data_IF_825796216348
#
_entry.id   IF_825796216348
#
_cell.length_a   1.000
_cell.length_b   1.000
_cell.length_c   1.000
_cell.angle_alpha   90.00
_cell.angle_beta   90.00
_cell.angle_gamma   90.00
#
_symmetry.space_group_name_H-M   'P 1'
#
loop_
_entity.id
_entity.type
_entity.pdbx_description
1 polymer ?
#
# COMPACT_ATOMS: atom_id res chain seq x y z
N UNK A 1 12.14 -24.69 -0.44
CA UNK A 1 13.35 -24.21 -1.32
C UNK A 1 14.57 -23.90 -0.01
N UNK A 2 15.47 -23.84 -0.06
CA UNK A 2 16.56 -23.22 0.73
C UNK A 2 17.03 -21.80 0.20
N UNK A 3 17.58 -20.95 0.39
CA UNK A 3 18.14 -19.46 0.29
C UNK A 3 18.71 -19.60 -1.41
N UNK A 4 20.18 -20.40 -1.27
CA UNK A 4 20.81 -21.06 -2.54
C UNK A 4 19.73 -20.89 -3.61
N UNK A 5 18.55 -22.15 -3.51
CA UNK A 5 17.60 -22.08 -4.71
C UNK A 5 16.73 -20.94 -5.16
N UNK A 6 15.99 -20.03 -4.08
CA UNK A 6 15.85 -19.10 -3.87
C UNK A 6 16.57 -17.61 -5.03
N UNK A 7 17.80 -18.05 -4.48
CA UNK A 7 18.86 -17.06 -5.40
C UNK A 7 19.03 -17.33 -6.64
N UNK A 8 18.68 -18.61 -6.84
CA UNK A 8 18.90 -19.32 -8.40
C UNK A 8 17.55 -18.48 -9.07
N UNK A 9 16.44 -18.99 -8.44
CA UNK A 9 14.74 -18.37 -8.86
C UNK A 9 15.12 -17.36 -8.99
N UNK A 10 15.34 -16.06 -8.53
CA UNK A 10 15.47 -15.07 -8.57
C UNK A 10 16.33 -14.25 -9.71
N UNK A 11 16.94 -15.27 -10.01
CA UNK A 11 18.36 -15.03 -11.25
C UNK A 11 19.22 -13.86 -10.17
N UNK A 12 19.83 -13.91 -8.83
CA UNK A 12 20.72 -13.13 -8.33
C UNK A 12 21.51 -13.73 -7.55
N UNK A 13 22.84 -13.00 -7.74
CA UNK A 13 23.93 -13.06 -7.12
C UNK A 13 24.26 -13.28 -5.59
N UNK A 14 23.48 -12.09 -5.15
CA UNK A 14 23.30 -11.52 -3.69
C UNK A 14 22.18 -11.03 -3.51
N UNK A 15 21.53 -10.88 -2.47
CA UNK A 15 20.42 -10.40 -1.33
C UNK A 15 19.99 -8.99 -1.65
N UNK A 16 21.42 -7.74 -1.74
CA UNK A 16 21.31 -6.63 -2.58
C UNK A 16 20.98 -6.47 -3.59
N UNK A 17 20.89 -7.35 -4.53
CA UNK A 17 20.29 -7.25 -5.95
C UNK A 17 19.10 -7.06 -5.73
N UNK A 18 18.26 -7.38 -4.89
CA UNK A 18 17.02 -7.23 -4.88
C UNK A 18 16.10 -6.40 -5.12
N UNK A 19 16.17 -6.03 -6.67
CA UNK A 19 15.62 -4.33 -6.36
C UNK A 19 14.78 -3.85 -7.84
N UNK A 20 14.24 -5.29 -8.62
CA UNK A 20 13.34 -5.43 -9.15
C UNK A 20 11.81 -5.96 -9.28
N UNK A 21 10.46 -5.55 -9.66
CA UNK A 21 9.49 -5.78 -10.05
C UNK A 21 9.51 -7.49 -10.09
N UNK A 22 10.16 -7.76 -10.95
CA UNK A 22 10.39 -9.36 -11.43
C UNK A 22 10.81 -10.32 -10.63
N UNK A 23 11.96 -9.58 -9.58
CA UNK A 23 12.55 -10.31 -8.17
C UNK A 23 10.91 -10.87 -7.26
N UNK A 24 10.31 -9.83 -7.09
CA UNK A 24 9.44 -9.96 -6.04
C UNK A 24 7.66 -10.49 -6.50
N UNK A 25 7.66 -10.62 -7.90
CA UNK A 25 6.35 -11.11 -8.50
C UNK A 25 7.24 -12.42 -8.45
N UNK A 26 8.00 -12.83 -8.55
CA UNK A 26 8.76 -14.63 -8.52
C UNK A 26 8.73 -14.99 -7.00
N UNK A 27 9.11 -14.34 -5.91
CA UNK A 27 9.31 -14.48 -4.92
C UNK A 27 7.82 -14.54 -4.42
N UNK A 28 6.46 -14.40 -4.57
CA UNK A 28 5.40 -14.07 -3.91
C UNK A 28 4.52 -15.62 -5.46
N UNK A 29 4.92 -15.33 -6.51
CA UNK A 29 3.72 -15.99 -7.56
C UNK A 29 4.11 -17.57 -8.05
N UNK A 30 5.77 -17.28 -7.52
CA UNK A 30 6.13 -19.38 -7.90
C UNK A 30 5.75 -20.47 -7.46
N UNK A 31 4.97 -20.98 -7.74
CA UNK A 31 4.71 -22.39 -7.66
C UNK A 31 5.25 -23.80 -6.46
N UNK A 32 6.43 -23.01 -6.31
CA UNK A 32 7.63 -23.90 -5.53
C UNK A 32 7.28 -23.31 -4.21
N UNK A 33 7.46 -24.43 -3.48
CA UNK A 33 7.48 -24.14 -1.69
C UNK A 33 8.81 -23.63 -1.24
N UNK A 34 8.88 -22.14 -0.62
CA UNK A 34 10.07 -21.53 -0.30
C UNK A 34 10.13 -21.79 1.19
N UNK A 35 10.88 -22.08 1.90
CA UNK A 35 11.02 -22.28 3.35
C UNK A 35 10.60 -20.94 3.95
N UNK A 36 10.50 -20.70 5.11
CA UNK A 36 10.05 -19.77 5.87
C UNK A 36 11.09 -18.74 6.09
N UNK A 37 12.60 -19.51 6.46
CA UNK A 37 13.95 -19.61 7.09
C UNK A 37 14.67 -18.61 5.38
N UNK A 38 14.70 -19.64 4.52
CA UNK A 38 15.02 -18.85 3.13
C UNK A 38 14.16 -17.73 2.87
N UNK A 39 12.89 -17.11 3.20
CA UNK A 39 12.18 -16.15 2.97
C UNK A 39 12.55 -15.30 3.68
N UNK A 40 12.67 -15.49 5.09
CA UNK A 40 12.86 -14.42 6.08
C UNK A 40 14.41 -14.11 5.79
N UNK A 41 15.50 -14.80 5.43
CA UNK A 41 16.98 -14.64 5.14
C UNK A 41 16.89 -13.49 3.80
N UNK A 42 16.29 -13.60 2.70
CA UNK A 42 16.37 -13.00 1.79
C UNK A 42 15.77 -11.13 2.12
N UNK A 43 14.73 -11.48 2.70
CA UNK A 43 14.04 -10.56 2.96
C UNK A 43 14.65 -9.39 4.51
N UNK A 44 15.35 -9.88 5.16
CA UNK A 44 16.70 -9.22 6.14
C UNK A 44 17.99 -8.55 5.59
N UNK A 45 18.29 -9.24 4.03
CA UNK A 45 19.41 -8.73 3.28
C UNK A 45 18.81 -7.58 2.29
N UNK A 46 17.56 -7.43 2.24
CA UNK A 46 17.29 -6.16 0.94
C UNK A 46 16.94 -5.20 1.62
N UNK A 47 17.30 -4.04 0.99
CA UNK A 47 17.11 -2.33 1.32
C UNK A 47 16.16 -2.22 1.48
N UNK A 48 15.13 -1.73 2.51
CA UNK A 48 13.89 -1.33 3.10
C UNK A 48 13.31 -0.39 2.23
N UNK A 49 14.10 1.06 2.37
CA UNK A 49 13.64 2.36 1.38
C UNK A 49 12.74 1.64 0.15
N UNK A 50 13.85 0.92 -0.92
CA UNK A 50 13.27 0.83 -2.10
C UNK A 50 12.32 -0.36 -1.93
N UNK A 51 12.19 -1.24 -1.14
CA UNK A 51 11.38 -2.46 -1.00
C UNK A 51 9.52 -2.32 -0.84
N UNK A 52 9.30 -1.11 -0.75
CA UNK A 52 7.93 -0.45 0.03
C UNK A 52 7.74 -0.07 -1.12
N UNK A 53 8.70 0.43 -2.09
CA UNK A 53 8.11 1.00 -3.49
C UNK A 53 7.40 0.33 -4.43
N UNK A 54 8.66 -1.07 -4.80
CA UNK A 54 8.73 -2.15 -5.36
C UNK A 54 7.13 -2.97 -4.94
N UNK A 55 7.17 -3.07 -3.86
CA UNK A 55 5.72 -3.86 -2.82
C UNK A 55 4.82 -2.73 -3.80
N UNK A 56 4.66 -1.48 -3.25
CA UNK A 56 2.93 -0.60 -3.82
C UNK A 56 2.88 -1.04 -5.22
N UNK A 57 4.18 -1.07 -6.28
CA UNK A 57 4.27 -1.26 -7.84
C UNK A 57 3.32 -2.88 -7.77
N UNK A 58 3.94 -3.70 -7.17
CA UNK A 58 3.42 -5.16 -7.24
C UNK A 58 2.17 -5.39 -7.29
N UNK A 59 1.48 -5.02 -6.25
CA UNK A 59 -0.42 -4.62 -5.77
C UNK A 59 -0.99 -3.78 -6.91
N UNK A 60 -0.31 -2.79 -7.23
CA UNK A 60 -0.80 -2.03 -8.31
C UNK A 60 -1.38 -2.62 -9.67
N UNK A 61 -0.40 -3.44 -10.64
CA UNK A 61 -0.36 -4.45 -11.26
C UNK A 61 -1.61 -5.39 -10.82
N UNK A 62 -1.56 -6.25 -9.54
CA UNK A 62 -2.48 -7.27 -9.32
C UNK A 62 -3.43 -6.36 -8.90
N UNK A 63 -4.41 -5.24 -9.09
CA UNK A 63 -5.42 -4.64 -8.60
C UNK A 63 -5.68 -4.26 -9.86
N UNK A 64 -4.69 -4.28 -11.15
CA UNK A 64 -5.47 -3.65 -12.20
C UNK A 64 -5.40 -4.84 -13.17
N UNK A 65 -5.48 -6.23 -12.55
CA UNK A 65 -5.55 -7.35 -13.33
C UNK A 65 -7.08 -7.83 -12.56
N UNK A 66 -8.07 -7.22 -11.57
CA UNK A 66 -8.92 -7.97 -10.86
C UNK A 66 -10.37 -7.27 -11.91
N UNK A 67 -11.05 -8.26 -12.67
CA UNK A 67 -12.30 -8.06 -12.73
C UNK A 67 -12.87 -7.06 -12.04
N UNK A 68 -13.78 -6.08 -12.87
CA UNK A 68 -14.52 -5.21 -12.76
C UNK A 68 -16.09 -5.09 -11.50
N UNK A 69 -15.87 -6.49 -11.90
CA UNK A 69 -16.91 -7.35 -10.94
C UNK A 69 -16.69 -7.83 -9.75
N UNK A 70 -15.12 -8.19 -9.52
CA UNK A 70 -14.96 -8.59 -8.63
C UNK A 70 -14.73 -7.84 -7.55
N UNK A 71 -15.50 -7.10 -6.69
CA UNK A 71 -15.70 -5.84 -6.00
C UNK A 71 -14.87 -5.96 -4.65
N UNK A 72 -15.55 -7.46 -4.36
CA UNK A 72 -14.66 -8.01 -2.77
C UNK A 72 -13.38 -8.02 -2.68
N UNK A 73 -13.42 -8.71 -3.53
CA UNK A 73 -11.42 -9.15 -3.97
C UNK A 73 -11.24 -8.22 -4.11
N UNK A 74 -11.06 -7.09 -4.83
CA UNK A 74 -10.49 -5.62 -5.04
C UNK A 74 -10.22 -4.82 -3.73
N UNK A 75 -11.56 -4.83 -2.86
CA UNK A 75 -11.23 -4.03 -1.18
C UNK A 75 -10.68 -4.84 -0.63
N UNK A 76 -11.06 -6.53 -0.67
CA UNK A 76 -9.55 -7.08 0.16
C UNK A 76 -8.34 -6.88 -0.12
N UNK A 77 -7.67 -6.94 -1.32
CA UNK A 77 -6.53 -6.83 -2.15
C UNK A 77 -6.05 -5.63 -1.46
N UNK A 78 -6.80 -4.39 -1.67
CA UNK A 78 -6.30 -3.09 -1.27
C UNK A 78 -6.40 -2.63 0.48
N UNK A 79 -6.96 -3.48 0.93
CA UNK A 79 -6.44 -3.82 2.38
C UNK A 79 -5.52 -4.23 2.54
N UNK A 80 -5.05 -5.62 2.09
CA UNK A 80 -3.69 -5.99 2.27
C UNK A 80 -2.79 -5.40 1.76
N UNK A 81 -2.83 -4.68 0.45
CA UNK A 81 -1.69 -3.87 0.13
C UNK A 81 -1.01 -2.71 1.06
N UNK A 82 -2.60 -1.76 1.39
CA UNK A 82 -2.33 -1.09 2.80
C UNK A 82 -2.10 -1.28 3.92
N UNK A 83 -2.17 -2.82 4.60
CA UNK A 83 -1.55 -3.28 5.55
C UNK A 83 0.00 -3.67 5.52
N UNK A 84 0.51 -4.31 4.34
CA UNK A 84 1.65 -4.75 4.34
C UNK A 84 2.40 -3.57 3.19
N UNK A 85 2.44 -2.68 3.06
CA UNK A 85 3.03 -1.36 2.52
C UNK A 85 3.67 -0.23 3.93
N UNK A 86 2.10 -0.43 4.84
CA UNK A 86 2.69 -0.08 6.47
C UNK A 86 3.27 -0.71 7.03
N UNK A 87 3.50 -2.08 7.26
CA UNK A 87 4.20 -2.72 7.39
C UNK A 87 5.76 -2.72 7.08
N UNK A 88 5.90 -2.54 5.47
CA UNK A 88 7.32 -1.91 4.89
C UNK A 88 7.61 -0.99 5.37
N UNK A 89 7.25 0.12 5.24
CA UNK A 89 7.49 1.21 5.81
C UNK A 89 8.44 1.76 6.89
N UNK A 90 7.43 0.76 7.87
CA UNK A 90 7.76 0.86 10.08
C UNK A 90 8.66 -0.25 9.96
N UNK A 91 9.66 -0.31 8.99
CA UNK A 91 9.95 -2.03 9.39
C UNK A 91 12.13 -1.90 9.96
N UNK A 92 12.00 -0.43 10.06
CA UNK A 92 13.18 0.01 10.51
C UNK A 92 13.87 -0.45 12.11
N UNK A 93 13.06 -1.39 12.55
CA UNK A 93 13.24 -2.27 13.61
C UNK A 93 13.39 -3.60 13.61
N UNK A 94 13.98 -4.17 13.69
CA UNK A 94 14.13 -5.93 13.32
C UNK A 94 12.85 -6.74 14.17
N UNK A 95 12.08 -6.23 15.00
CA UNK A 95 10.68 -6.87 15.53
C UNK A 95 9.70 -6.50 14.24
N UNK A 96 9.55 -5.08 14.11
CA UNK A 96 8.63 -4.76 13.16
C UNK A 96 8.63 -5.41 11.77
N UNK A 97 9.99 -5.98 11.20
CA UNK A 97 10.49 -6.23 10.32
C UNK A 97 10.60 -7.74 10.16
N UNK A 98 10.31 -8.31 11.08
CA UNK A 98 9.48 -9.72 11.52
C UNK A 98 8.46 -9.75 11.06
N UNK A 99 7.34 -8.43 12.59
CA UNK A 99 5.91 -8.62 11.51
C UNK A 99 5.66 -8.56 10.04
N UNK A 100 6.50 -7.75 9.58
CA UNK A 100 6.62 -7.29 8.01
C UNK A 100 6.54 -8.56 7.69
N UNK A 101 7.40 -9.71 7.61
CA UNK A 101 8.20 -10.66 6.63
C UNK A 101 7.08 -11.75 7.27
N UNK A 102 6.91 -12.14 8.43
CA UNK A 102 5.61 -13.14 8.31
C UNK A 102 4.12 -12.50 7.76
N UNK A 103 4.35 -11.17 7.74
CA UNK A 103 2.64 -11.49 6.82
C UNK A 103 2.75 -11.32 5.85
N UNK A 104 3.88 -11.24 4.94
CA UNK A 104 4.16 -10.99 4.00
C UNK A 104 3.78 -12.99 2.90
N UNK A 105 4.83 -13.32 4.09
CA UNK A 105 4.72 -14.66 3.77
C UNK A 105 3.59 -15.49 3.87
N UNK A 106 2.66 -14.87 4.66
CA UNK A 106 1.03 -15.28 5.12
C UNK A 106 0.64 -15.22 3.83
N UNK A 107 0.25 -13.88 3.36
CA UNK A 107 -0.05 -13.62 1.63
C UNK A 107 0.23 -14.55 0.90
N UNK A 108 1.21 -14.74 0.53
CA UNK A 108 2.16 -15.36 -0.26
C UNK A 108 1.65 -16.50 -0.21
N UNK A 109 1.56 -17.26 0.69
CA UNK A 109 0.79 -18.50 0.90
C UNK A 109 -0.41 -18.98 0.15
N UNK A 110 -1.30 -17.83 1.02
CA UNK A 110 -2.97 -17.59 0.84
C UNK A 110 -2.99 -17.58 -0.97
N UNK A 111 -2.44 -16.74 -1.57
CA UNK A 111 -2.75 -15.74 -2.68
C UNK A 111 -2.05 -17.43 -3.68
N UNK A 112 -0.80 -17.67 -3.45
CA UNK A 112 -0.29 -18.55 -4.89
C UNK A 112 -0.95 -20.10 -4.40
N UNK A 113 -1.11 -20.44 -3.11
CA UNK A 113 -1.35 -22.06 -2.73
C UNK A 113 -2.44 -22.16 -1.83
N UNK A 114 -3.45 -21.12 -0.95
CA UNK A 114 -4.50 -21.78 -0.51
C UNK A 114 -5.42 -21.18 -0.32
N UNK A 115 -5.52 -19.98 -1.20
CA UNK A 115 -6.75 -19.72 -1.42
C UNK A 115 -7.74 -20.93 -2.63
N UNK A 116 -8.76 -20.48 -2.42
CA UNK A 116 -9.85 -20.64 -3.15
C UNK A 116 -10.66 -20.13 -4.09
N UNK A 117 -10.85 -20.11 -5.84
CA UNK A 117 -11.56 -19.47 -6.59
C UNK A 117 -12.23 -20.40 -7.54
N UNK A 118 -13.52 -20.44 -7.87
CA UNK A 118 -14.22 -21.41 -8.45
C UNK A 118 -14.23 -20.56 -9.88
N UNK A 119 -13.54 -21.41 -10.75
CA UNK A 119 -13.82 -20.92 -12.16
C UNK A 119 -14.29 -21.80 -12.88
N UNK A 120 -16.03 -21.46 -13.42
CA UNK A 120 -16.81 -21.69 -14.16
C UNK A 120 -16.42 -21.33 -15.70
N UNK A 121 -16.30 -22.12 -16.45
CA UNK A 121 -15.83 -22.47 -18.11
C UNK A 121 -17.58 -21.73 -18.76
N UNK A 122 -17.33 -20.62 -19.35
CA UNK A 122 -18.95 -20.69 -20.20
C UNK A 122 -18.81 -21.25 -21.12
N UNK A 123 -18.53 -22.18 -21.82
CA UNK A 123 -18.16 -23.07 -23.04
C UNK A 123 -18.89 -24.37 -23.12
N UNK A 124 -18.15 -25.20 -21.84
CA UNK A 124 -18.17 -26.37 -21.58
C UNK A 124 -19.01 -26.44 -19.87
N UNK A 125 -19.01 -25.69 -19.17
CA UNK A 125 -19.79 -25.47 -17.56
C UNK A 125 -19.16 -26.13 -16.79
N UNK A 126 -17.88 -26.40 -17.06
CA UNK A 126 -17.09 -27.35 -16.36
C UNK A 126 -16.36 -26.37 -15.45
N UNK A 127 -16.32 -26.81 -14.05
CA UNK A 127 -16.39 -25.92 -12.60
C UNK A 127 -14.65 -26.77 -12.10
N UNK A 128 -13.92 -26.06 -12.36
CA UNK A 128 -12.21 -25.96 -11.51
C UNK A 128 -12.28 -24.77 -10.51
N UNK A 129 -11.09 -25.47 -10.01
CA UNK A 129 -10.63 -24.36 -8.63
C UNK A 129 -9.66 -24.39 -8.61
N UNK A 130 -9.14 -22.86 -8.57
CA UNK A 130 -7.81 -22.07 -9.12
C UNK A 130 -7.34 -21.60 -7.64
N UNK A 131 -6.54 -20.68 -7.07
CA UNK A 131 -5.52 -20.07 -6.42
C UNK A 131 -6.29 -18.44 -6.93
N UNK A 132 -6.24 -17.69 -6.04
CA UNK A 132 -6.28 -16.17 -6.38
C UNK A 132 -5.26 -15.69 -7.93
N UNK A 133 -3.84 -16.11 -7.41
CA UNK A 133 -3.04 -16.05 -8.56
C UNK A 133 -3.66 -16.36 -10.03
N UNK A 134 -4.02 -17.88 -10.32
CA UNK A 134 -3.76 -18.61 -11.15
C UNK A 134 -5.60 -18.31 -11.61
N UNK A 135 -6.23 -17.80 -11.04
CA UNK A 135 -7.60 -17.03 -11.63
C UNK A 135 -7.30 -15.91 -11.94
N UNK A 136 -6.30 -15.02 -11.66
CA UNK A 136 -6.34 -13.76 -12.45
C UNK A 136 -5.14 -13.79 -13.65
N UNK A 137 -4.66 -14.85 -13.25
CA UNK A 137 -4.10 -15.53 -14.61
C UNK A 137 -4.74 -15.91 -15.57
N UNK A 138 -5.75 -16.53 -15.29
CA UNK A 138 -7.04 -17.09 -16.32
C UNK A 138 -7.49 -15.96 -16.81
N UNK A 139 -7.63 -14.88 -15.95
CA UNK A 139 -8.34 -13.23 -16.94
C UNK A 139 -7.86 -12.55 -17.68
N UNK A 140 -6.64 -12.60 -17.38
CA UNK A 140 -5.38 -12.12 -18.40
C UNK A 140 -5.56 -12.69 -19.76
N UNK A 141 -5.51 -14.29 -19.83
CA UNK A 141 -5.47 -14.64 -20.81
C UNK A 141 -6.72 -14.89 -21.44
N UNK A 142 -7.68 -14.74 -20.94
CA UNK A 142 -9.58 -14.32 -21.42
C UNK A 142 -8.92 -13.20 -22.68
N UNK A 143 -8.29 -12.17 -21.85
CA UNK A 143 -8.19 -10.78 -22.80
C UNK A 143 -7.42 -10.90 -23.77
N UNK A 144 -6.79 -11.97 -24.37
CA UNK A 144 -6.02 -12.44 -25.70
C UNK A 144 -6.45 -13.48 -26.31
N UNK A 145 -7.97 -13.72 -25.99
CA UNK A 145 -8.34 -14.30 -26.66
C UNK A 145 -8.69 -16.27 -26.81
N UNK A 146 -8.07 -16.19 -25.62
CA UNK A 146 -8.59 -17.83 -24.79
C UNK A 146 -9.95 -18.08 -24.17
N UNK A 147 -10.20 -19.18 -23.94
CA UNK A 147 -11.59 -19.36 -23.06
C UNK A 147 -11.52 -18.37 -22.10
N UNK A 148 -12.76 -18.16 -21.83
CA UNK A 148 -13.93 -16.97 -20.90
C UNK A 148 -14.67 -17.66 -19.49
N UNK A 149 -14.16 -17.30 -18.57
CA UNK A 149 -14.70 -17.82 -17.34
C UNK A 149 -15.47 -16.96 -16.35
N UNK A 150 -16.53 -17.83 -15.43
CA UNK A 150 -17.12 -16.92 -14.27
C UNK A 150 -16.67 -17.30 -13.23
N UNK A 151 -16.10 -16.02 -12.52
CA UNK A 151 -15.22 -16.01 -10.96
C UNK A 151 -15.53 -16.08 -9.74
N UNK A 152 -15.70 -16.77 -9.25
CA UNK A 152 -16.85 -17.10 -7.81
C UNK A 152 -15.19 -16.55 -7.14
N UNK A 153 -15.21 -15.39 -6.14
CA UNK A 153 -13.98 -15.46 -5.03
C UNK A 153 -14.26 -15.88 -3.56
N UNK A 154 -15.90 -16.08 -3.40
CA UNK A 154 -16.29 -16.07 -1.72
C UNK A 154 -15.17 -16.47 -0.79
N UNK A 155 -15.06 -18.23 -1.32
CA UNK A 155 -14.40 -18.82 -0.49
C UNK A 155 -12.33 -18.12 -0.65
N UNK A 156 -12.43 -17.29 -1.10
CA UNK A 156 -11.17 -17.05 -1.05
C UNK A 156 -10.97 -15.71 -0.21
N UNK A 157 -12.43 -14.85 0.29
CA UNK A 157 -12.17 -13.88 1.02
C UNK A 157 -11.95 -13.54 2.54
N UNK A 158 -11.88 -15.02 2.86
CA UNK A 158 -11.84 -14.65 4.46
C UNK A 158 -9.76 -14.89 5.25
N UNK A 159 -9.09 -13.52 4.18
CA UNK A 159 -7.77 -13.66 4.57
C UNK A 159 -7.94 -12.67 6.10
N UNK A 160 -7.40 -13.86 7.13
CA UNK A 160 -6.94 -12.95 8.60
C UNK A 160 -6.08 -11.58 8.03
N UNK A 161 -6.56 -10.38 8.67
CA UNK A 161 -5.67 -9.22 8.49
C UNK A 161 -5.32 -9.22 10.38
N UNK A 162 -4.23 -9.08 10.35
CA UNK A 162 -4.19 -8.46 12.06
C UNK A 162 -4.00 -7.18 11.77
N UNK A 163 -5.17 -6.66 12.98
CA UNK A 163 -5.04 -4.87 13.28
C UNK A 163 -4.13 -4.27 13.81
N UNK A 164 -2.76 -4.00 13.02
CA UNK A 164 -2.09 -3.55 13.84
C UNK A 164 -2.30 -1.98 13.56
N UNK A 165 -2.15 -1.30 15.29
CA UNK A 165 -1.94 0.19 15.32
C UNK A 165 -1.00 0.68 14.96
N UNK A 166 -1.65 1.59 13.79
CA UNK A 166 -0.69 2.04 12.86
C UNK A 166 -0.31 3.49 13.58
N UNK A 167 0.79 3.78 13.81
CA UNK A 167 0.96 4.76 14.43
C UNK A 167 1.05 5.85 13.27
N UNK A 168 0.21 6.84 13.34
CA UNK A 168 0.58 7.66 11.59
C UNK A 168 1.57 9.31 12.36
N UNK A 169 2.59 8.65 12.16
CA UNK A 169 4.13 9.98 11.92
C UNK A 169 3.58 10.43 10.71
N UNK A 170 2.64 11.51 11.37
CA UNK A 170 2.95 12.83 10.13
C UNK A 170 4.19 13.45 9.95
N UNK A 171 4.61 12.70 8.71
CA UNK A 171 6.41 13.19 8.59
C UNK A 171 5.69 14.69 7.23
N UNK A 172 5.87 15.48 8.47
CA UNK A 172 6.04 17.33 7.87
C UNK A 172 7.06 17.01 6.96
N UNK A 173 6.87 17.17 5.83
CA UNK A 173 7.34 17.26 4.59
C UNK A 173 8.44 18.86 5.19
N UNK A 174 9.34 18.66 5.81
CA UNK A 174 9.76 20.22 5.89
C UNK A 174 10.01 20.78 4.33
N UNK A 175 8.85 21.31 4.10
CA UNK A 175 9.20 22.75 3.39
C UNK A 175 10.18 23.48 3.45
N UNK A 176 11.57 22.90 2.43
CA UNK A 176 13.02 23.92 2.81
C UNK A 176 11.80 25.80 2.27
N UNK A 177 11.91 26.35 3.16
CA UNK A 177 11.44 27.40 3.07
C UNK A 177 12.97 27.91 3.12
N UNK A 178 13.29 27.91 1.28
CA UNK A 178 14.24 28.86 0.81
C UNK A 178 14.69 29.83 2.21
N UNK A 179 15.62 29.80 2.79
CA UNK A 179 15.96 31.67 3.58
C UNK A 179 16.58 32.43 2.30
N UNK A 180 15.64 32.57 1.98
CA UNK A 180 15.78 34.20 1.01
C UNK A 180 16.35 35.53 1.98
N UNK A 181 17.73 35.25 2.17
CA UNK A 181 18.70 37.02 3.38
C UNK A 181 17.68 38.22 2.28
N UNK A 182 16.45 38.33 3.16
CA UNK A 182 16.51 39.24 3.60
C UNK A 182 17.69 40.80 4.01
N UNK A 183 17.92 41.86 2.82
CA UNK A 183 18.59 42.68 3.55
C UNK A 183 17.97 44.09 4.14
N UNK A 184 18.17 44.13 5.63
CA UNK A 184 17.85 45.09 6.29
C UNK A 184 17.46 46.30 5.56
N UNK A 185 16.43 46.99 5.42
CA UNK A 185 16.78 48.36 4.43
C UNK A 185 15.20 48.80 4.85
N UNK A 186 15.04 49.73 5.13
CA UNK A 186 14.21 51.07 6.30
C UNK A 186 13.00 50.86 5.24
N UNK A 187 11.79 50.15 5.39
CA UNK A 187 10.03 50.54 4.52
C UNK A 187 10.18 51.95 4.47
N UNK A 188 10.75 52.29 3.41
CA UNK A 188 9.82 53.74 2.87
C UNK A 188 8.78 53.62 2.65
N UNK A 189 7.70 53.08 2.78
CA UNK A 189 6.17 52.68 2.52
C UNK A 189 5.44 52.45 3.34
N UNK A 190 5.62 52.52 4.08
CA UNK A 190 4.55 52.21 5.95
C UNK A 190 3.69 53.38 5.58
N UNK A 191 3.84 54.13 5.22
CA UNK A 191 2.67 55.79 4.96
C UNK A 191 1.73 55.68 4.10
N UNK A 192 1.88 54.54 3.37
CA UNK A 192 1.06 54.92 2.20
C UNK A 192 -0.82 54.14 2.34
N UNK A 193 -0.75 53.34 3.55
CA UNK A 193 -2.14 53.06 4.32
C UNK A 193 -2.99 53.57 5.03
N UNK A 194 -2.80 54.45 5.72
CA UNK A 194 -3.44 55.15 6.96
C UNK A 194 -4.15 56.23 5.99
N UNK A 195 -5.51 56.22 5.74
CA UNK A 195 -6.51 56.79 5.63
C UNK A 195 -6.50 58.21 6.56
N UNK A 196 -5.83 58.89 6.51
CA UNK A 196 -6.19 60.30 8.28
C UNK A 196 -7.05 61.26 7.61
N UNK A 197 -7.94 61.15 6.84
CA UNK A 197 -9.04 61.63 6.59
C UNK A 197 -10.55 60.79 7.31
N UNK A 198 -10.12 59.76 7.03
CA UNK A 198 -11.23 58.48 7.61
C UNK A 198 -10.68 57.46 8.89
N UNK A 199 -10.03 57.61 9.83
CA UNK A 199 -9.75 56.60 10.49
C UNK A 199 -10.67 55.87 10.79
N UNK A 200 -10.53 54.53 10.78
CA UNK A 200 -11.93 53.49 11.32
C UNK A 200 -11.66 53.43 12.63
N UNK A 201 -12.42 54.22 13.53
CA UNK A 201 -12.47 54.17 15.04
C UNK A 201 -13.49 52.72 15.23
N UNK A 202 -12.46 51.98 15.78
CA UNK A 202 -12.66 50.78 16.86
C UNK A 202 -13.68 51.29 18.32
N UNK A 203 -14.97 51.26 18.04
CA UNK A 203 -15.94 51.81 19.04
C UNK A 203 -15.64 50.25 20.05
N UNK A 204 -15.08 50.54 21.82
CA UNK A 204 -15.35 49.84 22.84
C UNK A 204 -16.96 49.81 22.72
N UNK A 205 -17.72 48.69 23.19
CA UNK A 205 -18.49 48.42 23.51
C UNK A 205 -18.14 47.45 25.24
N UNK A 206 -18.75 48.36 26.47
CA UNK A 206 -18.32 47.35 27.39
C UNK A 206 -19.68 46.63 27.64
N UNK A 207 -19.24 45.83 28.54
CA UNK A 207 -19.94 44.58 29.23
C UNK A 207 -20.99 45.33 30.18
N UNK A 208 -22.10 45.29 30.20
CA UNK A 208 -23.50 44.49 31.33
C UNK A 208 -24.66 44.40 30.97
N UNK A 209 -25.02 43.60 32.20
CA UNK A 209 -26.58 43.16 32.36
C UNK A 209 -27.67 42.68 31.63
N UNK A 210 -27.93 41.17 32.34
CA UNK A 210 -29.19 40.77 32.67
C UNK A 210 -30.33 41.63 32.33
N UNK A 211 -31.16 41.22 31.67
CA UNK A 211 -32.62 40.84 31.92
C UNK A 211 -33.57 40.77 30.89
N UNK A 212 -34.47 39.85 30.82
CA UNK A 212 -35.79 39.65 30.08
C UNK A 212 -36.78 39.16 30.50
N UNK A 213 -38.02 39.87 31.34
CA UNK A 213 -38.67 39.13 31.86
C UNK A 213 -39.65 39.45 30.86
N UNK A 214 -40.89 38.63 30.87
CA UNK A 214 -42.38 38.83 30.46
C UNK A 214 -43.24 39.87 29.55
N UNK A 215 -43.67 39.35 28.40
CA UNK A 215 -44.97 38.80 28.32
C UNK A 215 -45.04 38.29 26.82
#
# INVERSE_FOLDING_TARGET
>A
MGIEEVLELLEIDSLDQFEHFEHLAELIECGEDISYDAFATLLQGVDTDGFSELLDEYFEEILQGIPDDAIELFVLMTTIRQHLVGLSADSADMEQRKVFIDELFRFRNWFTFDSVVHCKNRTDELISDHTVSEALALYRMEKLGEDSYEYDYSDALDYPIEEYAVTFTFREEEEETAEEDEPEGEDEYADAFIDSEHPVIDGEFSDEDEEDPLY
#
